data_IF_790484996801
#
_entry.id   IF_790484996801
#
_cell.length_a   1.000
_cell.length_b   1.000
_cell.length_c   1.000
_cell.angle_alpha   90.00
_cell.angle_beta   90.00
_cell.angle_gamma   90.00
#
_symmetry.space_group_name_H-M   'P 1'
#
loop_
_entity.id
_entity.type
_entity.pdbx_description
1 polymer ?
#
# COMPACT_ATOMS: atom_id res chain seq x y z
N UNK A 1 -3.97 -1.07 14.00
CA UNK A 1 -5.57 -0.72 13.90
C UNK A 1 -6.26 -0.82 12.28
N UNK A 2 -7.12 -1.90 12.21
CA UNK A 2 -7.64 -2.62 10.86
C UNK A 2 -9.14 -2.90 11.63
N UNK A 3 -10.17 -1.70 11.36
CA UNK A 3 -10.86 -1.68 11.20
C UNK A 3 -11.91 -3.01 10.92
N UNK A 4 -12.51 -4.14 11.58
CA UNK A 4 -12.71 -5.37 11.36
C UNK A 4 -13.61 -6.14 10.37
N UNK A 5 -14.03 -4.82 9.63
CA UNK A 5 -15.00 -4.88 8.30
C UNK A 5 -13.99 -4.79 7.02
N UNK A 6 -13.07 -3.99 7.00
CA UNK A 6 -11.97 -3.53 5.96
C UNK A 6 -11.34 -4.79 5.42
N UNK A 7 -10.58 -5.05 6.52
CA UNK A 7 -9.42 -6.29 6.75
C UNK A 7 -10.57 -7.67 6.10
N UNK A 8 -11.71 -7.87 6.02
CA UNK A 8 -12.37 -8.67 5.45
C UNK A 8 -12.09 -8.81 4.18
N UNK A 9 -12.70 -7.53 3.35
CA UNK A 9 -13.02 -6.66 2.22
C UNK A 9 -11.44 -6.82 1.43
N UNK A 10 -10.88 -6.57 1.65
CA UNK A 10 -8.90 -6.57 1.52
C UNK A 10 -8.77 -7.87 1.14
N UNK A 11 -9.01 -8.62 2.14
CA UNK A 11 -8.76 -10.47 2.10
C UNK A 11 -9.37 -10.89 0.88
N UNK A 12 -10.59 -11.07 0.73
CA UNK A 12 -11.22 -11.14 -0.50
C UNK A 12 -10.72 -10.52 -1.64
N UNK A 13 -9.74 -9.19 -2.20
CA UNK A 13 -9.45 -9.19 -2.78
C UNK A 13 -8.02 -9.97 -3.27
N UNK A 14 -7.55 -10.67 -2.20
CA UNK A 14 -6.60 -11.81 -2.67
C UNK A 14 -7.19 -13.26 -2.46
N UNK A 15 -8.28 -13.58 -2.81
CA UNK A 15 -9.06 -14.87 -2.75
C UNK A 15 -8.73 -15.39 -4.18
N UNK A 16 -8.15 -17.10 -4.41
CA UNK A 16 -8.61 -17.19 -5.37
C UNK A 16 -9.39 -17.53 -6.71
N UNK A 17 -10.39 -17.29 -6.14
CA UNK A 17 -11.75 -16.94 -7.21
C UNK A 17 -11.58 -15.89 -7.74
N UNK A 18 -11.71 -15.87 -8.87
CA UNK A 18 -11.37 -14.63 -9.78
C UNK A 18 -12.37 -13.49 -9.76
N UNK A 19 -13.75 -13.79 -9.57
CA UNK A 19 -15.18 -13.36 -9.89
C UNK A 19 -14.95 -12.22 -8.01
N UNK A 20 -15.23 -13.15 -7.33
CA UNK A 20 -14.87 -12.59 -5.94
C UNK A 20 -14.20 -11.22 -5.76
N UNK A 21 -12.95 -12.16 -5.97
CA UNK A 21 -11.68 -10.71 -5.94
C UNK A 21 -11.78 -9.79 -6.65
N UNK A 22 -12.17 -9.79 -8.17
CA UNK A 22 -12.89 -8.86 -8.78
C UNK A 22 -14.26 -7.87 -8.44
N UNK A 23 -15.04 -8.06 -8.24
CA UNK A 23 -16.25 -7.63 -7.33
C UNK A 23 -15.77 -7.20 -6.43
N UNK A 24 -15.22 -7.46 -5.31
CA UNK A 24 -14.18 -6.87 -4.09
C UNK A 24 -13.49 -5.59 -4.80
N UNK A 25 -12.53 -5.79 -5.45
CA UNK A 25 -12.13 -4.98 -5.74
C UNK A 25 -12.69 -3.56 -6.46
N UNK A 26 -13.08 -3.71 -7.25
CA UNK A 26 -14.72 -2.82 -7.60
C UNK A 26 -15.27 -1.94 -7.13
N UNK A 27 -16.04 -2.82 -5.58
CA UNK A 27 -16.77 -2.02 -4.79
C UNK A 27 -16.09 -1.16 -4.25
N UNK A 28 -14.43 -1.65 -3.67
CA UNK A 28 -13.85 -0.86 -3.37
C UNK A 28 -13.28 0.64 -3.89
N UNK A 29 -13.20 0.07 -4.97
CA UNK A 29 -12.61 1.36 -5.83
C UNK A 29 -13.96 2.93 -6.07
N UNK A 30 -14.91 2.31 -6.72
CA UNK A 30 -15.78 2.88 -6.15
C UNK A 30 -16.44 3.46 -5.02
N UNK A 31 -16.16 3.01 -3.38
CA UNK A 31 -16.22 3.40 -2.40
C UNK A 31 -14.99 4.60 -2.19
N UNK A 32 -13.87 4.26 -3.35
CA UNK A 32 -13.21 5.48 -3.09
C UNK A 32 -12.62 6.29 -3.87
N UNK A 33 -14.32 7.05 -4.75
CA UNK A 33 -14.94 7.72 -5.28
C UNK A 33 -13.40 7.48 -6.68
N UNK A 34 -13.19 6.68 -7.16
CA UNK A 34 -12.08 6.22 -8.28
C UNK A 34 -10.64 6.26 -8.45
N UNK A 35 -10.45 7.31 -6.90
CA UNK A 35 -9.29 7.75 -6.83
C UNK A 35 -8.03 6.79 -6.26
N UNK A 36 -7.29 6.52 -7.57
CA UNK A 36 -6.11 5.56 -7.18
C UNK A 36 -5.07 5.98 -5.48
N UNK A 37 -5.18 7.18 -5.27
CA UNK A 37 -4.43 7.51 -4.14
C UNK A 37 -5.29 7.02 -2.83
N UNK A 38 -6.46 7.35 -3.19
CA UNK A 38 -7.39 6.47 -2.10
C UNK A 38 -7.43 5.30 -1.43
N UNK A 39 -7.71 4.39 -2.70
CA UNK A 39 -7.39 2.90 -2.90
C UNK A 39 -6.28 2.08 -2.41
N UNK A 40 -5.43 2.56 -2.22
CA UNK A 40 -3.74 2.67 -1.66
C UNK A 40 -3.75 3.04 -0.54
N UNK A 41 -4.57 3.92 -0.42
CA UNK A 41 -4.48 4.01 1.40
C UNK A 41 -5.20 3.04 2.14
N UNK A 42 -6.14 2.66 1.92
CA UNK A 42 -7.18 1.74 2.28
C UNK A 42 -6.84 0.34 2.13
N UNK A 43 -6.15 -0.26 0.87
CA UNK A 43 -6.16 -1.67 0.49
C UNK A 43 -4.69 -1.92 1.07
N UNK A 44 -3.76 -0.95 0.45
CA UNK A 44 -2.40 -1.43 0.11
C UNK A 44 -2.09 -1.97 -0.92
N UNK A 45 -1.19 -1.16 -1.95
CA UNK A 45 -0.74 -1.12 -3.36
C UNK A 45 -0.58 -2.67 -3.49
N UNK A 46 0.05 -3.76 -2.68
CA UNK A 46 0.07 -5.14 -3.23
C UNK A 46 -1.14 -5.85 -3.33
N UNK A 47 -2.37 -5.25 -2.22
CA UNK A 47 -3.77 -5.58 -2.55
C UNK A 47 -4.05 -5.04 -4.08
N UNK A 48 -4.29 -3.73 -4.03
CA UNK A 48 -4.45 -2.39 -4.97
C UNK A 48 -4.24 -3.43 -6.95
N UNK A 49 -2.49 -3.91 -6.46
CA UNK A 49 -2.18 -4.20 -7.72
C UNK A 49 -2.69 -4.89 -8.56
N UNK A 50 -3.56 -5.60 -8.51
CA UNK A 50 -3.75 -6.54 -9.30
C UNK A 50 -4.97 -5.74 -10.40
N UNK A 51 -5.77 -5.16 -9.48
CA UNK A 51 -6.93 -3.74 -9.98
C UNK A 51 -6.29 -2.91 -10.72
N UNK A 52 -5.18 -2.46 -10.54
CA UNK A 52 -4.59 -1.13 -10.97
C UNK A 52 -3.92 -1.83 -12.36
N UNK A 53 -3.59 -2.99 -12.77
CA UNK A 53 -3.41 -3.74 -13.82
C UNK A 53 -4.11 -3.64 -14.67
N UNK A 54 -5.26 -4.55 -14.17
CA UNK A 54 -6.24 -4.73 -15.12
C UNK A 54 -7.40 -3.07 -15.81
N UNK A 55 -6.65 -1.91 -14.95
CA UNK A 55 -7.59 -0.73 -15.67
C UNK A 55 -6.43 -0.05 -15.82
N UNK A 56 -5.30 -0.30 -15.95
CA UNK A 56 -3.78 0.73 -16.51
C UNK A 56 -3.55 1.63 -15.84
N UNK A 57 -3.81 1.62 -14.12
CA UNK A 57 -3.34 2.60 -13.83
C UNK A 57 -2.23 2.13 -12.57
N UNK A 58 -1.04 1.22 -13.16
CA UNK A 58 0.05 1.24 -12.38
C UNK A 58 0.72 2.26 -12.32
N UNK A 59 1.01 3.25 -13.19
CA UNK A 59 2.23 4.32 -13.33
C UNK A 59 1.79 5.28 -12.50
N UNK A 60 0.23 5.27 -11.60
CA UNK A 60 -0.12 6.29 -11.44
C UNK A 60 -0.78 7.22 -12.31
N UNK A 61 -1.24 6.80 -13.40
CA UNK A 61 -2.20 7.71 -14.44
C UNK A 61 -3.21 8.13 -13.31
N UNK A 62 -3.45 9.65 -13.40
CA UNK A 62 -4.67 9.90 -13.01
C UNK A 62 -5.85 9.12 -14.27
N UNK A 63 -6.45 8.31 -13.66
CA UNK A 63 -7.11 7.66 -14.72
C UNK A 63 -8.33 8.79 -14.50
N UNK A 64 -8.60 9.49 -15.72
CA UNK A 64 -9.39 9.99 -16.25
C UNK A 64 -10.19 9.25 -17.20
N UNK A 65 -10.42 8.05 -16.77
CA UNK A 65 -11.39 6.93 -17.56
C UNK A 65 -12.62 7.15 -16.97
N UNK A 66 -13.23 8.59 -17.18
CA UNK A 66 -14.91 8.23 -16.61
C UNK A 66 -15.83 9.02 -16.62
N UNK A 67 -15.59 10.89 -17.03
CA UNK A 67 -16.06 11.56 -17.22
C UNK A 67 -16.74 12.11 -15.66
N UNK A 68 -17.72 13.72 -15.84
CA UNK A 68 -17.78 14.18 -14.89
C UNK A 68 -18.83 12.97 -13.95
N UNK A 69 -18.16 12.25 -12.96
CA UNK A 69 -19.46 11.57 -11.80
C UNK A 69 -19.32 12.21 -10.64
N UNK A 70 -20.77 12.82 -10.73
CA UNK A 70 -21.24 13.52 -9.85
C UNK A 70 -21.21 13.45 -8.12
N UNK A 71 -19.70 13.03 -7.57
CA UNK A 71 -19.72 12.97 -6.61
C UNK A 71 -19.93 14.35 -5.54
N UNK A 72 -21.16 14.76 -5.14
CA UNK A 72 -21.52 15.81 -4.24
C UNK A 72 -20.17 16.27 -3.33
N UNK A 73 -19.31 15.63 -3.40
CA UNK A 73 -18.42 15.82 -2.17
C UNK A 73 -17.10 15.61 -2.67
N UNK A 74 -16.16 16.82 -3.01
CA UNK A 74 -14.92 16.48 -3.74
C UNK A 74 -13.64 16.97 -2.51
N UNK A 75 -14.10 17.06 -1.60
CA UNK A 75 -14.07 17.05 0.07
C UNK A 75 -12.91 16.38 0.52
N UNK A 76 -11.43 16.18 -0.19
CA UNK A 76 -10.36 15.37 -0.15
C UNK A 76 -10.15 15.29 1.61
N UNK A 77 -10.85 15.44 2.57
CA UNK A 77 -10.92 15.23 3.75
C UNK A 77 -12.03 14.02 4.15
N UNK A 78 -11.21 12.95 3.59
CA UNK A 78 -12.11 11.67 4.00
C UNK A 78 -11.55 10.93 5.27
N UNK A 79 -10.18 11.77 5.70
CA UNK A 79 -9.19 11.06 6.53
C UNK A 79 -9.86 11.20 8.31
N UNK A 80 -9.19 10.17 8.76
CA UNK A 80 -9.72 9.38 9.98
C UNK A 80 -8.24 9.76 10.86
N UNK A 81 -8.95 11.20 11.63
CA UNK A 81 -8.19 10.89 12.90
C UNK A 81 -6.56 10.59 12.76
N UNK A 82 -6.73 9.46 13.00
CA UNK A 82 -6.23 8.11 13.11
C UNK A 82 -5.14 8.31 11.89
N UNK A 83 -5.80 8.20 11.00
CA UNK A 83 -4.75 8.64 9.89
C UNK A 83 -3.74 9.27 9.58
N UNK A 84 -4.05 10.82 10.04
CA UNK A 84 -3.37 11.97 9.81
C UNK A 84 -2.15 11.83 11.31
N UNK A 85 -2.53 11.24 12.39
CA UNK A 85 -1.63 10.77 13.45
C UNK A 85 -0.79 9.97 13.02
N UNK A 86 -0.69 8.65 12.20
CA UNK A 86 -0.06 7.68 11.75
C UNK A 86 0.59 7.37 10.21
N UNK A 87 0.23 8.83 9.78
CA UNK A 87 0.61 8.73 8.62
C UNK A 87 2.09 8.34 7.79
N UNK A 88 2.98 8.67 8.85
CA UNK A 88 4.29 8.22 8.73
C UNK A 88 4.70 6.36 8.88
N UNK A 89 3.56 6.14 9.41
CA UNK A 89 3.66 4.60 10.11
C UNK A 89 3.11 3.62 9.50
N UNK A 90 2.48 4.21 8.36
CA UNK A 90 1.31 3.28 7.21
C UNK A 90 2.46 2.99 6.63
N UNK A 91 2.59 1.40 6.11
CA UNK A 91 3.07 0.81 5.25
C UNK A 91 2.31 1.34 3.82
N UNK A 92 3.27 1.60 2.80
CA UNK A 92 2.55 1.84 1.78
C UNK A 92 1.60 0.57 0.56
N UNK A 93 2.67 -0.11 0.55
CA UNK A 93 2.22 -1.91 0.71
C UNK A 93 1.19 -2.65 1.11
N UNK A 94 1.42 -2.47 2.36
CA UNK A 94 0.20 -3.31 3.24
C UNK A 94 -1.12 -2.14 3.60
N UNK A 95 -1.16 -0.80 3.48
CA UNK A 95 -1.82 -0.02 3.80
C UNK A 95 -2.44 -0.61 5.27
N UNK A 96 -1.63 -0.64 6.23
CA UNK A 96 -1.72 -0.87 7.50
C UNK A 96 -0.62 -0.15 8.50
N UNK A 97 -1.03 0.18 9.82
CA UNK A 97 0.12 0.74 10.29
C UNK A 97 1.48 -0.36 10.81
N UNK A 98 2.57 0.03 10.67
CA UNK A 98 3.14 -0.51 10.99
C UNK A 98 4.21 -0.09 12.23
N UNK A 99 4.65 -0.75 13.75
CA UNK A 99 5.70 0.32 14.50
C UNK A 99 6.57 -0.17 13.40
N UNK A 100 7.31 1.59 13.67
CA UNK A 100 8.74 1.84 13.35
C UNK A 100 10.09 1.05 13.68
N UNK A 101 10.17 -0.04 12.81
CA UNK A 101 11.47 -0.50 13.67
C UNK A 101 12.67 0.02 13.24
N UNK A 102 13.28 -0.35 14.38
CA UNK A 102 14.55 0.31 15.27
C UNK A 102 15.40 0.00 14.13
N UNK A 103 16.31 0.83 13.75
CA UNK A 103 17.37 0.59 13.06
C UNK A 103 17.89 -0.62 13.02
N UNK A 104 18.45 -1.38 12.18
CA UNK A 104 19.36 -2.67 12.17
C UNK A 104 20.64 -2.69 12.86
N UNK A 105 21.49 -1.20 13.04
CA UNK A 105 22.39 -0.44 13.23
C UNK A 105 22.60 0.30 14.56
N UNK A 106 21.04 0.41 15.05
CA UNK A 106 21.20 1.06 16.90
C UNK A 106 21.41 0.33 17.83
N UNK A 107 22.72 0.08 18.42
CA UNK A 107 22.99 -0.66 19.44
C UNK A 107 24.46 -1.52 18.99
N UNK A 108 25.23 -1.45 17.98
CA UNK A 108 26.24 -2.44 17.06
C UNK A 108 27.33 -1.22 17.52
N UNK A 109 28.56 -1.48 17.56
CA UNK A 109 29.74 -0.86 18.04
C UNK A 109 30.22 -0.77 16.39
N UNK A 110 31.07 0.60 16.74
CA UNK A 110 31.81 0.75 15.00
C UNK A 110 32.62 -0.17 14.24
N UNK A 111 33.08 -0.81 14.74
CA UNK A 111 33.61 -2.13 14.58
C UNK A 111 32.70 -3.18 13.81
N UNK A 112 31.76 -3.82 14.58
CA UNK A 112 30.73 -4.22 13.99
C UNK A 112 30.09 -3.74 13.10
N UNK A 113 29.82 -2.65 12.89
CA UNK A 113 28.88 -1.88 11.97
C UNK A 113 29.82 -2.36 10.54
N UNK A 114 31.30 -1.75 10.51
CA UNK A 114 32.03 -2.43 9.74
C UNK A 114 32.59 -3.45 8.71
N UNK A 115 32.30 -4.98 9.85
CA UNK A 115 32.62 -6.05 9.19
C UNK A 115 31.20 -6.35 8.82
N UNK A 116 29.76 -5.88 9.45
CA UNK A 116 29.07 -6.01 8.88
C UNK A 116 28.49 -5.55 6.74
N UNK A 117 29.29 -4.26 7.11
CA UNK A 117 29.30 -3.42 5.80
C UNK A 117 29.99 -4.04 4.79
N UNK A 118 31.41 -4.68 5.65
CA UNK A 118 32.37 -5.55 4.46
C UNK A 118 31.46 -6.90 4.13
N UNK A 119 30.72 -7.68 4.68
CA UNK A 119 30.01 -9.00 4.37
C UNK A 119 28.77 -8.41 3.45
N UNK A 120 28.23 -7.48 3.59
CA UNK A 120 27.10 -6.74 2.85
C UNK A 120 27.48 -6.96 1.34
N UNK A 121 29.06 -6.19 1.15
CA UNK A 121 29.42 -5.96 -0.16
C UNK A 121 29.92 -7.19 -0.68
N UNK A 122 30.23 -8.32 0.09
CA UNK A 122 30.87 -9.38 -0.31
C UNK A 122 29.46 -9.90 -0.86
N UNK A 123 28.75 -9.68 -0.56
CA UNK A 123 27.59 -10.65 -0.83
C UNK A 123 26.51 -9.89 -2.24
N UNK A 124 26.77 -8.41 -2.05
CA UNK A 124 26.19 -7.56 -3.47
C UNK A 124 27.43 -8.13 -4.72
N UNK A 125 28.37 -8.49 -4.61
CA UNK A 125 29.59 -8.75 -5.63
C UNK A 125 29.44 -9.91 -6.14
N UNK A 126 29.03 -10.70 -5.27
CA UNK A 126 28.78 -12.28 -5.28
C UNK A 126 27.13 -12.52 -6.53
N UNK A 127 26.03 -11.32 -6.01
CA UNK A 127 24.98 -11.31 -6.91
C UNK A 127 25.23 -11.04 -8.44
N UNK A 128 25.72 -9.98 -8.02
CA UNK A 128 26.53 -9.29 -9.61
C UNK A 128 27.31 -9.70 -10.41
N UNK A 129 27.70 -10.70 -10.42
CA UNK A 129 29.04 -11.31 -11.03
C UNK A 129 27.99 -12.73 -11.51
#
# INVERSE_FOLDING_TARGET
MCRRGRCRLVRLMTSPCTDTKQLAAELLFVLCKEKVGRLIKYTGYGNAAGLLARRGLLLGGSGNAGGPTLYSSDSEDSDTEEYSLHRENINPVLGCYQERKERPTEGLSQEQKEHEAMQLVSLMDRLAR
#
